data_IF_561607022679
#
_entry.id   IF_561607022679
#
_cell.length_a   1.000
_cell.length_b   1.000
_cell.length_c   1.000
_cell.angle_alpha   90.00
_cell.angle_beta   90.00
_cell.angle_gamma   90.00
#
_symmetry.space_group_name_H-M   'P 1'
#
loop_
_entity.id
_entity.type
_entity.pdbx_description
1 polymer ?
#
# COMPACT_ATOMS: atom_id res chain seq x y z
N UNK A 1 7.70 17.53 -11.76
CA UNK A 1 8.14 16.31 -11.10
C UNK A 1 6.93 15.31 -10.81
N UNK A 2 7.00 13.98 -11.10
CA UNK A 2 6.01 13.14 -10.78
C UNK A 2 6.03 12.53 -9.51
N UNK A 3 5.59 12.99 -8.72
CA UNK A 3 6.29 12.67 -6.99
C UNK A 3 5.18 10.78 -6.79
N UNK A 4 5.94 9.65 -7.32
CA UNK A 4 6.04 8.39 -7.12
C UNK A 4 6.67 8.06 -6.28
N UNK A 5 5.73 7.48 -5.29
CA UNK A 5 5.96 6.67 -4.08
C UNK A 5 5.44 5.44 -4.54
N UNK A 6 6.41 4.16 -3.70
CA UNK A 6 5.99 2.91 -3.76
C UNK A 6 5.78 2.24 -2.39
N UNK A 7 4.93 1.77 -1.58
CA UNK A 7 4.65 1.30 -0.27
C UNK A 7 4.86 0.15 0.03
N UNK A 8 5.75 -0.65 1.00
CA UNK A 8 5.54 -2.18 0.80
C UNK A 8 6.94 -2.21 2.02
N UNK A 9 7.50 -3.59 1.74
CA UNK A 9 8.47 -4.63 2.94
C UNK A 9 9.17 -4.67 1.45
N UNK A 10 10.64 -4.60 2.01
CA UNK A 10 11.87 -5.13 1.12
C UNK A 10 12.25 -6.78 0.83
N UNK A 11 11.89 -7.54 1.64
CA UNK A 11 11.84 -8.62 1.68
C UNK A 11 10.13 -9.34 1.49
N UNK A 12 9.20 -8.83 0.41
CA UNK A 12 8.43 -9.35 -0.41
C UNK A 12 8.21 -9.47 -1.70
N UNK A 13 8.37 -10.91 -2.37
CA UNK A 13 8.17 -10.66 -3.86
C UNK A 13 7.74 -9.93 -4.71
N UNK A 14 5.81 -9.67 -4.84
CA UNK A 14 5.34 -8.77 -5.22
C UNK A 14 6.02 -7.64 -5.39
N UNK A 15 6.61 -6.64 -4.35
CA UNK A 15 7.17 -5.92 -4.22
C UNK A 15 8.34 -5.58 -4.92
N UNK A 16 9.26 -6.49 -4.97
CA UNK A 16 10.26 -6.58 -5.42
C UNK A 16 10.25 -6.41 -6.74
N UNK A 17 9.36 -7.02 -7.54
CA UNK A 17 8.58 -7.51 -9.01
C UNK A 17 7.99 -5.98 -9.31
N UNK A 18 7.51 -5.40 -8.20
CA UNK A 18 6.85 -4.27 -8.72
C UNK A 18 7.78 -3.05 -9.10
N UNK A 19 8.86 -3.15 -7.78
CA UNK A 19 9.85 -2.22 -7.92
C UNK A 19 10.60 -2.39 -9.65
N UNK A 20 11.27 -3.33 -9.56
CA UNK A 20 12.05 -4.11 -11.35
C UNK A 20 11.10 -3.13 -12.40
N UNK A 21 9.50 -3.80 -12.14
CA UNK A 21 8.87 -2.73 -13.59
C UNK A 21 8.72 -1.56 -13.39
N UNK A 22 8.79 -0.58 -12.62
CA UNK A 22 9.26 0.54 -12.18
C UNK A 22 10.42 1.13 -13.03
N UNK A 23 11.49 0.11 -12.50
CA UNK A 23 13.09 0.58 -13.12
C UNK A 23 13.07 0.64 -14.50
N UNK A 24 12.07 -0.59 -15.07
CA UNK A 24 12.30 -1.16 -16.28
C UNK A 24 11.23 -0.13 -17.28
N UNK A 25 10.31 0.22 -16.85
CA UNK A 25 9.46 1.05 -17.27
C UNK A 25 10.40 2.95 -17.14
N UNK A 26 11.67 2.86 -16.55
CA UNK A 26 11.96 4.14 -16.63
C UNK A 26 11.39 5.23 -15.27
N UNK A 27 10.27 4.92 -14.69
CA UNK A 27 10.24 5.66 -14.20
C UNK A 27 10.82 6.12 -12.81
N UNK A 28 10.99 7.17 -12.26
CA UNK A 28 11.56 7.42 -11.49
C UNK A 28 10.43 7.33 -10.20
N UNK A 29 10.78 6.67 -9.23
CA UNK A 29 9.99 5.98 -7.99
C UNK A 29 10.61 6.38 -6.38
N UNK A 30 9.83 6.89 -5.50
CA UNK A 30 10.63 6.70 -3.97
C UNK A 30 10.11 5.33 -3.25
N UNK A 31 10.87 4.66 -3.11
CA UNK A 31 10.36 2.91 -1.76
C UNK A 31 10.53 3.61 -0.39
N UNK A 32 9.38 3.42 -0.11
CA UNK A 32 9.14 3.50 1.76
C UNK A 32 8.79 2.40 2.46
N UNK A 33 9.67 1.73 2.88
CA UNK A 33 9.81 0.66 3.94
C UNK A 33 8.48 1.10 5.01
N UNK A 34 7.39 1.14 5.00
CA UNK A 34 6.36 1.07 5.63
C UNK A 34 6.73 0.36 7.08
N UNK A 35 7.70 -0.88 7.41
CA UNK A 35 8.45 -1.56 8.56
C UNK A 35 9.26 -0.67 9.37
N UNK A 36 10.63 -0.04 8.45
CA UNK A 36 11.11 1.10 9.27
C UNK A 36 11.04 2.06 9.40
N UNK A 37 10.36 2.65 8.13
CA UNK A 37 9.12 4.23 8.55
C UNK A 37 8.08 4.10 8.29
N UNK A 38 7.41 4.23 9.86
CA UNK A 38 5.66 4.36 9.86
C UNK A 38 4.93 5.13 8.85
N UNK A 39 4.27 4.77 8.60
CA UNK A 39 3.28 5.96 7.92
C UNK A 39 2.41 6.99 8.52
N UNK A 40 2.16 7.44 8.12
CA UNK A 40 1.67 8.54 8.55
C UNK A 40 -0.03 8.37 9.00
N UNK A 41 -0.73 9.34 10.09
CA UNK A 41 -2.39 8.90 9.66
C UNK A 41 -2.84 9.69 8.69
N UNK A 42 -2.52 10.45 8.27
CA UNK A 42 -3.18 11.14 7.26
C UNK A 42 -2.61 10.36 6.05
N UNK A 43 -1.83 9.82 5.52
CA UNK A 43 -1.65 9.01 4.64
C UNK A 43 -2.13 7.95 4.40
N UNK A 44 -2.71 7.15 5.49
CA UNK A 44 -2.93 5.79 5.81
C UNK A 44 -4.65 6.09 5.45
N UNK A 45 -5.04 7.62 5.99
CA UNK A 45 -6.37 8.27 5.77
C UNK A 45 -7.13 8.03 4.07
N UNK A 46 -5.77 8.92 3.64
CA UNK A 46 -5.53 9.01 2.01
C UNK A 46 -6.13 7.64 1.42
N UNK A 47 -5.44 6.17 1.68
CA UNK A 47 -5.12 5.93 0.96
C UNK A 47 -6.75 4.91 1.08
N UNK A 48 -7.32 5.10 2.74
CA UNK A 48 -8.15 4.04 2.86
C UNK A 48 -9.92 5.13 1.86
N UNK A 49 -9.98 6.53 1.92
CA UNK A 49 -10.48 7.21 1.36
C UNK A 49 -10.46 6.83 -0.28
N UNK A 50 -9.18 6.73 -0.62
CA UNK A 50 -9.23 6.37 -2.67
C UNK A 50 -9.42 5.25 -2.99
N UNK A 51 -9.39 4.21 -1.97
CA UNK A 51 -9.18 2.63 -2.21
C UNK A 51 -10.25 1.70 -1.51
N UNK A 52 -10.48 2.10 -0.26
CA UNK A 52 -11.71 1.71 0.42
C UNK A 52 -11.24 0.56 1.79
N UNK A 53 -11.69 0.09 2.63
CA UNK A 53 -10.96 -0.24 3.50
C UNK A 53 -10.44 -1.89 3.16
N UNK A 54 -11.61 -2.42 2.50
CA UNK A 54 -11.15 -4.08 1.61
C UNK A 54 -9.99 -4.36 0.63
N UNK A 55 -9.64 -2.66 0.26
CA UNK A 55 -8.52 -3.07 -0.74
C UNK A 55 -7.01 -2.76 -0.48
N UNK A 56 -7.05 -1.61 1.10
CA UNK A 56 -6.04 -1.31 1.90
C UNK A 56 -5.66 -2.35 2.43
N UNK A 57 -6.39 -3.27 3.25
CA UNK A 57 -5.95 -4.53 4.46
C UNK A 57 -6.19 -5.93 3.65
N UNK A 58 -5.19 -6.06 4.19
CA UNK A 58 -4.91 -7.60 3.92
C UNK A 58 -5.97 -8.36 4.74
N UNK A 59 -7.03 -8.40 4.90
CA UNK A 59 -7.77 -9.00 5.39
C UNK A 59 -7.21 -10.93 5.08
N UNK A 60 -6.42 -11.45 4.42
CA UNK A 60 -6.45 -12.83 3.83
C UNK A 60 -5.04 -12.70 4.39
N UNK A 61 -4.07 -11.82 5.21
CA UNK A 61 -2.95 -12.57 5.64
C UNK A 61 -3.02 -13.17 6.76
N UNK A 62 -2.16 -13.94 6.73
CA UNK A 62 -1.38 -14.37 8.13
C UNK A 62 -1.48 -13.97 9.63
N UNK A 63 -0.86 -12.48 9.86
CA UNK A 63 -1.00 -11.87 10.00
C UNK A 63 -1.95 -11.21 11.05
N UNK A 64 -3.23 -11.06 9.89
CA UNK A 64 -4.30 -10.95 9.85
C UNK A 64 -5.29 -11.50 11.17
N UNK A 65 -4.96 -12.73 10.81
CA UNK A 65 -5.50 -14.62 11.15
C UNK A 65 -4.77 -14.22 12.80
N UNK A 66 -3.89 -13.48 12.87
CA UNK A 66 -3.26 -13.38 14.58
C UNK A 66 -3.73 -11.91 15.45
N UNK A 67 -4.43 -11.73 14.56
CA UNK A 67 -5.21 -10.02 15.27
C UNK A 67 -6.32 -10.94 16.39
N UNK A 68 -6.29 -10.53 17.45
CA UNK A 68 -7.34 -10.34 18.67
C UNK A 68 -9.17 -10.45 17.61
N UNK A 69 -10.15 -11.01 18.46
CA UNK A 69 -11.49 -10.33 17.23
C UNK A 69 -11.51 -9.07 17.63
N UNK A 70 -11.08 -7.94 18.67
CA UNK A 70 -11.48 -7.00 18.24
C UNK A 70 -10.67 -6.32 17.48
N UNK A 71 -9.43 -6.69 17.03
CA UNK A 71 -8.80 -5.57 16.04
C UNK A 71 -9.14 -5.80 14.39
N UNK A 72 -9.95 -7.42 14.70
CA UNK A 72 -10.59 -7.71 13.38
C UNK A 72 -12.26 -6.92 13.19
N UNK A 73 -12.26 -7.03 13.91
CA UNK A 73 -14.29 -5.87 14.04
C UNK A 73 -14.06 -4.54 13.20
N UNK A 74 -12.63 -4.30 13.05
CA UNK A 74 -12.95 -2.93 12.51
C UNK A 74 -13.33 -2.76 11.54
N UNK A 75 -14.25 -1.03 11.54
CA UNK A 75 -15.36 -0.89 10.15
C UNK A 75 -15.26 0.16 9.70
N UNK A 76 -14.64 1.11 10.37
CA UNK A 76 -14.58 2.73 10.07
C UNK A 76 -13.08 3.24 9.65
N UNK A 77 -12.65 4.02 9.07
CA UNK A 77 -11.44 4.55 8.85
C UNK A 77 -10.75 5.08 9.76
N UNK A 78 -11.14 5.22 10.94
CA UNK A 78 -9.97 5.35 12.02
C UNK A 78 -9.64 4.68 12.43
N UNK A 79 -10.00 3.25 12.94
CA UNK A 79 -9.89 2.30 13.66
C UNK A 79 -8.83 1.66 12.84
N UNK A 80 -9.24 1.61 11.49
CA UNK A 80 -8.13 1.10 10.35
C UNK A 80 -6.99 1.25 9.94
N UNK A 81 -6.93 2.77 10.45
CA UNK A 81 -5.66 3.93 10.70
C UNK A 81 -4.92 3.92 12.14
N UNK A 82 -5.59 3.43 12.99
CA UNK A 82 -5.03 3.22 13.84
C UNK A 82 -4.06 1.80 14.07
N UNK A 83 -5.08 0.95 13.76
CA UNK A 83 -4.67 -0.74 12.87
C UNK A 83 -3.69 -0.80 12.53
N UNK A 84 -3.68 -0.03 10.92
CA UNK A 84 -2.36 -0.05 10.14
C UNK A 84 -1.18 1.22 10.57
N UNK A 85 -1.44 1.83 11.76
CA UNK A 85 0.19 2.68 12.75
C UNK A 85 0.76 1.40 13.54
N UNK A 86 0.08 0.43 13.91
CA UNK A 86 0.41 -0.69 15.17
C UNK A 86 1.17 -1.49 13.90
N UNK A 87 0.33 -2.08 13.04
CA UNK A 87 0.39 -3.28 12.68
C UNK A 87 0.70 -2.73 10.97
N UNK A 88 1.79 -2.35 10.03
CA UNK A 88 2.02 -1.03 9.03
C UNK A 88 2.14 -2.51 8.02
N UNK A 89 1.96 -3.97 8.14
CA UNK A 89 2.48 -5.04 7.25
C UNK A 89 1.36 -5.53 6.75
N UNK A 90 -0.11 -5.07 7.97
CA UNK A 90 -1.63 -6.09 7.52
C UNK A 90 -1.87 -4.76 6.35
N UNK A 91 -1.34 -4.09 5.73
CA UNK A 91 -1.57 -3.56 4.35
C UNK A 91 -1.28 -4.38 3.60
N UNK A 92 -2.16 -4.18 2.29
CA UNK A 92 -1.99 -4.86 0.99
C UNK A 92 -1.05 -3.73 0.22
N UNK A 93 0.08 -4.70 -0.21
CA UNK A 93 1.38 -4.83 -1.23
C UNK A 93 1.45 -4.98 -1.97
N UNK A 94 2.51 -4.54 -3.10
CA UNK A 94 2.42 -3.39 -2.78
C UNK A 94 1.83 -2.49 -2.82
N UNK A 95 1.78 -1.13 -2.67
CA UNK A 95 0.93 0.10 -2.78
C UNK A 95 1.51 1.34 -3.38
N UNK A 96 0.83 1.86 -4.53
CA UNK A 96 1.47 2.81 -4.89
C UNK A 96 0.69 4.27 -5.32
N UNK A 97 1.62 5.31 -4.93
CA UNK A 97 0.81 6.59 -4.75
C UNK A 97 1.78 7.42 -5.77
N UNK A 98 0.95 7.83 -6.77
CA UNK A 98 1.19 8.95 -8.05
C UNK A 98 0.49 10.07 -8.61
N UNK A 99 1.03 11.19 -8.69
CA UNK A 99 0.01 12.19 -9.03
C UNK A 99 -1.84 12.21 -8.50
N UNK A 100 -2.34 11.61 -7.12
CA UNK A 100 -3.36 11.52 -6.50
C UNK A 100 -3.97 10.06 -6.82
N UNK A 101 -3.57 9.17 -7.48
CA UNK A 101 -3.73 8.20 -8.33
C UNK A 101 -3.34 6.63 -7.07
N UNK A 102 -3.88 5.86 -6.41
CA UNK A 102 -3.76 4.86 -5.67
C UNK A 102 -3.46 3.39 -6.73
N UNK A 103 -2.84 3.19 -6.53
CA UNK A 103 -3.22 1.52 -6.76
C UNK A 103 -2.80 0.10 -5.75
N UNK A 104 -3.87 -0.34 -5.18
CA UNK A 104 -2.99 -1.42 -4.13
C UNK A 104 -2.80 -3.06 -4.77
N UNK A 105 -1.68 -3.55 -4.44
CA UNK A 105 -1.14 -4.66 -5.12
C UNK A 105 -0.53 -4.10 -6.57
N UNK A 106 -0.24 -5.47 -7.11
CA UNK A 106 1.22 -5.33 -8.45
C UNK A 106 -0.12 -5.81 -9.85
N UNK A 107 -0.28 -5.17 -10.35
CA UNK A 107 -0.83 -5.43 -11.92
C UNK A 107 -0.59 -4.18 -13.08
N UNK A 108 0.15 -4.66 -13.80
CA UNK A 108 0.84 -3.86 -14.63
C UNK A 108 -0.21 -3.10 -15.91
N UNK A 109 -1.88 -3.68 -15.53
CA UNK A 109 -2.45 -2.71 -16.26
C UNK A 109 -2.58 -1.65 -15.67
N UNK A 110 -2.89 -2.08 -14.59
CA UNK A 110 -3.71 -0.78 -13.28
C UNK A 110 -2.35 0.30 -13.01
N UNK A 111 -1.27 -0.26 -12.96
CA UNK A 111 -0.10 0.44 -12.75
C UNK A 111 0.54 1.06 -14.00
N UNK A 112 0.20 1.28 -15.30
CA UNK A 112 0.66 1.34 -16.68
C UNK A 112 -0.23 2.91 -16.57
N UNK A 113 -1.79 2.10 -16.30
CA UNK A 113 -2.98 3.55 -16.65
C UNK A 113 -2.58 4.71 -15.26
N UNK A 114 -2.20 4.37 -14.32
CA UNK A 114 -2.25 5.04 -13.59
C UNK A 114 -0.68 6.35 -13.37
N UNK A 115 0.50 5.31 -14.09
CA UNK A 115 1.56 5.97 -14.45
C UNK A 115 1.16 7.00 -15.88
N UNK A 116 -0.01 6.91 -16.38
CA UNK A 116 -0.08 7.22 -17.67
C UNK A 116 1.09 7.04 -19.26
N UNK A 117 1.29 5.45 -18.04
CA UNK A 117 2.43 5.22 -19.28
C UNK A 117 1.61 3.91 -20.73
N UNK A 118 1.77 4.92 -21.99
CA UNK A 118 0.84 4.43 -22.92
C UNK A 118 1.59 2.66 -23.75
#
# INVERSE_FOLDING_TARGET
>A
MTNTVVYGIPNCDTVRKARKWLEQQQVTFKFHDVRADPVSADEIHNWLQQLGIDTVLNKRSTAWRQLSATEQSVTDNADVVALLQRHPTLMKRPLLVTNNRYCAGFKEADWRSALELG
#
